data_IF_964462772542
#
_entry.id   IF_964462772542
#
_cell.length_a   1.000
_cell.length_b   1.000
_cell.length_c   1.000
_cell.angle_alpha   90.00
_cell.angle_beta   90.00
_cell.angle_gamma   90.00
#
_symmetry.space_group_name_H-M   'P 1'
#
loop_
_entity.id
_entity.type
_entity.pdbx_description
1 polymer ?
#
# COMPACT_ATOMS: atom_id res chain seq x y z
N UNK A 1 -8.83 6.45 -8.44
CA UNK A 1 -9.51 5.96 -6.87
C UNK A 1 -10.65 5.43 -7.15
N UNK A 2 -11.86 5.66 -7.37
CA UNK A 2 -13.47 5.51 -7.61
C UNK A 2 -13.19 4.18 -8.23
N UNK A 3 -12.39 3.95 -9.58
CA UNK A 3 -12.29 2.35 -10.07
C UNK A 3 -11.27 1.61 -9.41
N UNK A 4 -10.89 1.57 -8.03
CA UNK A 4 -10.15 0.85 -7.30
C UNK A 4 -11.25 0.66 -6.17
N UNK A 5 -12.22 1.34 -6.07
CA UNK A 5 -12.89 0.80 -4.99
C UNK A 5 -13.89 -0.25 -5.34
N UNK A 6 -14.49 0.51 -6.72
CA UNK A 6 -15.49 -0.05 -7.45
C UNK A 6 -15.11 -2.01 -7.99
N UNK A 7 -13.56 -1.91 -7.74
CA UNK A 7 -13.06 -3.42 -7.95
C UNK A 7 -12.77 -3.98 -6.95
N UNK A 8 -13.35 -3.04 -5.96
CA UNK A 8 -13.01 -3.76 -4.55
C UNK A 8 -11.53 -4.42 -4.11
N UNK A 9 -10.72 -4.11 -4.70
CA UNK A 9 -9.21 -4.43 -4.51
C UNK A 9 -8.57 -3.34 -3.30
N UNK A 10 -8.87 -1.94 -2.79
CA UNK A 10 -8.91 -1.00 -1.49
C UNK A 10 -10.08 -0.25 -1.83
N UNK A 11 -10.43 0.32 -0.41
CA UNK A 11 -11.87 1.07 0.11
C UNK A 11 -10.80 1.97 1.17
N UNK A 12 -11.69 3.32 1.09
CA UNK A 12 -11.26 4.08 1.72
C UNK A 12 -12.14 4.46 3.23
N UNK A 13 -11.42 4.54 4.06
CA UNK A 13 -11.93 4.19 5.56
C UNK A 13 -12.78 5.16 5.90
N UNK A 14 -14.07 5.18 5.76
CA UNK A 14 -15.37 6.33 5.67
C UNK A 14 -15.73 6.11 7.54
N UNK A 15 -14.89 5.56 8.42
CA UNK A 15 -15.10 5.07 10.32
C UNK A 15 -15.81 6.77 10.82
N UNK A 16 -14.68 7.82 10.42
CA UNK A 16 -14.31 8.67 11.22
C UNK A 16 -14.87 10.24 10.22
N UNK A 17 -14.79 9.89 8.82
CA UNK A 17 -15.47 10.89 8.23
C UNK A 17 -15.42 10.78 7.04
N UNK A 18 -16.50 11.34 5.97
CA UNK A 18 -17.19 11.23 4.74
C UNK A 18 -18.02 12.02 3.89
N UNK A 19 -17.68 12.71 3.21
CA UNK A 19 -18.45 13.39 2.59
C UNK A 19 -19.99 12.86 1.63
N UNK A 20 -21.13 12.96 2.36
CA UNK A 20 -21.98 12.45 1.49
C UNK A 20 -22.39 13.40 0.62
N UNK A 21 -22.64 12.82 -0.48
CA UNK A 21 -23.26 13.43 -1.75
C UNK A 21 -24.68 12.63 -1.86
N UNK A 22 -25.94 13.14 -2.43
CA UNK A 22 -27.15 12.59 -2.31
C UNK A 22 -27.54 11.38 -2.60
N UNK A 23 -26.18 10.45 -3.43
CA UNK A 23 -26.32 9.47 -3.62
C UNK A 23 -25.28 7.97 -2.89
N UNK A 24 -24.20 9.06 -2.66
CA UNK A 24 -22.95 8.60 -2.40
C UNK A 24 -21.95 8.98 -1.08
N UNK A 25 -21.69 8.26 -0.34
CA UNK A 25 -20.68 8.42 0.82
C UNK A 25 -19.19 8.41 0.51
N UNK A 26 -18.38 9.43 0.03
CA UNK A 26 -16.83 9.23 -0.31
C UNK A 26 -16.08 9.13 0.92
N UNK A 27 -15.01 8.87 1.17
CA UNK A 27 -14.32 8.67 2.51
C UNK A 27 -12.82 9.95 2.38
N UNK A 28 -13.07 10.87 2.91
CA UNK A 28 -12.33 11.83 3.23
C UNK A 28 -10.87 11.63 3.15
N UNK A 29 -10.45 10.49 3.31
CA UNK A 29 -8.99 9.55 3.77
C UNK A 29 -8.90 8.75 3.57
N UNK A 30 -7.48 8.27 2.46
CA UNK A 30 -7.36 7.03 1.87
C UNK A 30 -6.35 6.03 2.92
N UNK A 31 -6.42 4.94 3.44
CA UNK A 31 -5.78 4.53 3.88
C UNK A 31 -4.14 4.09 2.82
N UNK A 32 -3.42 3.60 3.26
CA UNK A 32 -2.19 3.07 2.51
C UNK A 32 -2.16 2.51 1.76
N UNK A 33 -2.80 1.11 2.27
CA UNK A 33 -3.20 -0.09 0.86
C UNK A 33 -4.19 0.91 0.04
N UNK A 34 -4.64 1.88 -0.26
CA UNK A 34 -5.12 2.80 -1.31
C UNK A 34 -4.31 3.42 -2.21
N UNK A 35 -3.53 4.02 -1.48
CA UNK A 35 -2.08 5.16 -2.17
C UNK A 35 -1.62 4.19 -2.76
N UNK A 36 -1.17 2.96 -2.64
CA UNK A 36 -0.72 1.71 -2.70
C UNK A 36 -1.18 1.24 -3.83
N UNK A 37 -2.31 0.99 -4.18
CA UNK A 37 -3.05 0.29 -5.19
C UNK A 37 -2.99 1.50 -6.27
N UNK A 38 -3.35 2.62 -5.80
CA UNK A 38 -3.30 3.88 -6.93
C UNK A 38 -1.64 3.99 -7.67
N UNK A 39 -0.74 4.00 -7.16
CA UNK A 39 0.16 3.88 -7.73
C UNK A 39 0.79 3.02 -8.52
N UNK A 40 0.30 1.45 -7.70
CA UNK A 40 0.46 0.80 -8.92
C UNK A 40 -0.46 0.90 -10.15
N UNK A 41 -1.45 1.10 -10.37
CA UNK A 41 -2.24 1.44 -11.27
C UNK A 41 -1.93 2.34 -12.20
N UNK A 42 -1.47 3.41 -11.37
CA UNK A 42 -1.75 4.56 -12.36
C UNK A 42 -0.23 4.58 -13.35
N UNK A 43 0.06 5.57 -14.29
CA UNK A 43 1.24 5.28 -15.34
C UNK A 43 1.43 7.07 -15.00
N UNK A 44 2.09 7.67 -13.88
CA UNK A 44 2.82 8.53 -13.51
C UNK A 44 4.20 9.12 -13.37
N UNK A 45 5.06 9.60 -13.29
CA UNK A 45 6.28 9.94 -12.71
C UNK A 45 6.35 9.62 -11.67
N UNK A 46 5.44 10.47 -10.49
CA UNK A 46 5.78 10.38 -8.96
C UNK A 46 4.99 8.72 -8.46
N UNK A 47 4.26 8.44 -8.55
CA UNK A 47 3.39 6.78 -9.00
C UNK A 47 4.99 5.74 -9.31
N UNK A 48 5.79 5.95 -10.23
CA UNK A 48 7.06 5.64 -10.53
C UNK A 48 7.87 5.38 -9.25
N UNK A 49 8.61 6.68 -8.71
CA UNK A 49 9.30 6.77 -7.89
C UNK A 49 8.88 6.16 -6.54
N UNK A 50 7.52 6.55 -6.27
CA UNK A 50 6.77 5.18 -5.47
C UNK A 50 7.28 3.99 -5.23
N UNK A 51 6.19 3.45 -6.17
CA UNK A 51 6.81 1.76 -6.21
C UNK A 51 8.29 1.50 -6.16
N UNK A 52 9.44 2.20 -7.06
CA UNK A 52 10.56 1.95 -6.69
C UNK A 52 10.94 2.01 -5.28
N UNK A 53 10.81 2.96 -4.71
CA UNK A 53 10.89 2.65 -3.60
C UNK A 53 10.29 2.02 -2.51
N UNK A 54 9.08 1.37 -2.49
CA UNK A 54 8.41 0.55 -1.98
C UNK A 54 8.71 -0.92 -1.79
N UNK A 55 9.32 -0.84 -3.50
CA UNK A 55 9.94 -2.24 -3.66
C UNK A 55 11.23 -2.51 -3.12
N UNK A 56 11.64 -1.18 -3.26
CA UNK A 56 13.03 -1.85 -2.76
C UNK A 56 13.18 -1.58 -1.13
N UNK A 57 12.39 -1.09 -0.26
CA UNK A 57 12.38 -1.40 0.91
C UNK A 57 11.64 -2.84 1.46
N UNK A 58 10.38 -3.25 0.74
CA UNK A 58 10.16 -4.68 0.59
C UNK A 58 11.31 -5.56 0.46
N UNK A 59 11.80 -5.66 -0.54
CA UNK A 59 12.99 -6.79 -0.98
C UNK A 59 13.95 -6.60 0.32
N UNK A 60 13.97 -5.34 1.06
CA UNK A 60 15.51 -5.27 2.01
C UNK A 60 14.59 -5.50 2.93
N UNK A 61 13.66 -5.77 3.56
CA UNK A 61 12.98 -6.79 4.93
C UNK A 61 13.15 -8.39 4.45
N UNK A 62 12.93 -8.48 3.33
CA UNK A 62 12.57 -10.24 2.56
C UNK A 62 13.92 -10.84 3.04
N UNK A 63 14.75 -9.84 2.16
CA UNK A 63 16.76 -10.09 2.66
C UNK A 63 16.80 -10.60 4.22
N UNK A 64 16.44 -9.49 4.74
CA UNK A 64 16.93 -9.66 6.26
C UNK A 64 16.21 -10.59 6.56
N UNK A 65 14.94 -10.97 6.59
CA UNK A 65 14.03 -12.10 7.21
C UNK A 65 14.30 -13.65 6.73
N UNK A 66 15.27 -13.17 5.20
CA UNK A 66 15.10 -14.58 4.88
C UNK A 66 16.88 -15.30 4.74
N UNK A 67 17.45 -14.39 5.27
CA UNK A 67 19.24 -14.86 5.18
C UNK A 67 19.46 -14.16 6.42
N UNK A 68 19.42 -13.31 7.16
CA UNK A 68 20.60 -12.57 8.46
C UNK A 68 19.74 -13.42 9.51
N UNK A 69 18.09 -13.64 10.02
CA UNK A 69 17.36 -14.54 10.57
C UNK A 69 18.23 -15.67 10.68
N UNK A 70 18.48 -16.89 10.03
CA UNK A 70 19.13 -18.22 10.15
C UNK A 70 20.19 -18.20 10.03
N UNK A 71 20.94 -17.25 9.84
CA UNK A 71 22.09 -17.37 10.24
C UNK A 71 22.80 -17.00 11.27
N UNK A 72 22.16 -16.06 12.44
CA UNK A 72 22.15 -15.41 13.37
C UNK A 72 22.10 -16.76 14.34
N UNK A 73 21.01 -17.69 13.94
CA UNK A 73 20.39 -18.55 14.48
C UNK A 73 21.61 -19.88 14.69
N UNK A 74 21.97 -20.33 13.41
CA UNK A 74 23.02 -20.92 12.80
C UNK A 74 24.50 -20.72 13.62
N UNK A 75 24.97 -19.53 14.00
CA UNK A 75 25.99 -18.93 14.52
C UNK A 75 26.00 -18.83 16.33
N UNK A 76 24.71 -18.69 17.09
CA UNK A 76 24.65 -18.89 18.54
C UNK A 76 24.45 -20.29 18.69
N UNK A 77 24.74 -21.26 17.89
CA UNK A 77 24.19 -22.87 18.17
C UNK A 77 25.63 -23.55 18.26
#
# INVERSE_FOLDING_TARGET
>A
VRAIEESGIAGGDCSMCGTADELKVSPDYYGLDMVVAVAFRVQSAKAEIFRRWIIKKAVRHDITATLVVPLQNALLN
#
